data_IF_123746251411
#
_entry.id   IF_123746251411
#
_cell.length_a   1.000
_cell.length_b   1.000
_cell.length_c   1.000
_cell.angle_alpha   90.00
_cell.angle_beta   90.00
_cell.angle_gamma   90.00
#
_symmetry.space_group_name_H-M   'P 1'
#
loop_
_entity.id
_entity.type
_entity.pdbx_description
1 polymer ?
#
# COMPACT_ATOMS: atom_id res chain seq x y z
N UNK A 1 -1.16 -17.77 5.12
CA UNK A 1 -1.62 -16.73 6.07
C UNK A 1 -3.26 -15.88 5.05
N UNK A 2 -4.80 -15.78 5.50
CA UNK A 2 -5.68 -15.32 4.99
C UNK A 2 -5.52 -14.18 4.53
N UNK A 3 -6.20 -13.53 3.55
CA UNK A 3 -6.21 -12.12 2.81
C UNK A 3 -7.60 -11.36 4.25
N UNK A 4 -8.12 -9.67 3.64
CA UNK A 4 -8.99 -9.33 4.55
C UNK A 4 -10.21 -10.06 3.97
N UNK A 5 -10.69 -10.08 2.73
CA UNK A 5 -11.19 -10.55 2.07
C UNK A 5 -11.30 -12.53 1.47
N UNK A 6 -12.11 -13.57 2.06
CA UNK A 6 -12.00 -14.79 1.87
C UNK A 6 -11.83 -14.65 0.17
N UNK A 7 -12.33 -14.03 -0.56
CA UNK A 7 -12.47 -14.25 -1.76
C UNK A 7 -11.14 -13.73 -2.39
N UNK A 8 -10.25 -13.08 -1.86
CA UNK A 8 -9.01 -12.71 -1.98
C UNK A 8 -7.56 -13.51 -1.67
N UNK A 9 -8.22 -14.78 -0.63
CA UNK A 9 -7.12 -15.29 -0.31
C UNK A 9 -6.25 -16.18 -1.34
N UNK A 10 -6.67 -16.72 -1.92
CA UNK A 10 -6.53 -17.66 -2.98
C UNK A 10 -6.01 -16.85 -4.03
N UNK A 11 -5.71 -15.52 -4.59
CA UNK A 11 -5.26 -14.85 -5.45
C UNK A 11 -3.91 -14.12 -4.44
N UNK A 12 -4.58 -13.87 -2.95
CA UNK A 12 -3.36 -13.73 -2.18
C UNK A 12 -1.71 -14.70 -2.17
N UNK A 13 -2.46 -16.09 -1.90
CA UNK A 13 -1.53 -17.14 -1.86
C UNK A 13 -0.50 -17.49 -3.46
N UNK A 14 -1.08 -16.77 -4.36
CA UNK A 14 -0.58 -16.93 -5.63
C UNK A 14 0.68 -15.58 -5.92
N UNK A 15 -0.28 -14.40 -5.66
CA UNK A 15 0.77 -13.62 -5.73
C UNK A 15 2.11 -13.82 -4.80
N UNK A 16 1.64 -13.90 -3.18
CA UNK A 16 2.50 -14.14 -2.12
C UNK A 16 3.54 -15.03 -3.02
N UNK A 17 3.52 -16.30 -3.83
CA UNK A 17 4.47 -16.87 -4.20
C UNK A 17 5.22 -16.60 -5.12
N UNK A 18 4.56 -16.21 -6.08
CA UNK A 18 5.20 -15.22 -7.04
C UNK A 18 6.09 -14.55 -6.94
N UNK A 19 5.82 -13.57 -5.77
CA UNK A 19 6.91 -12.76 -5.39
C UNK A 19 7.93 -13.28 -4.54
N UNK A 20 7.48 -14.32 -3.71
CA UNK A 20 8.80 -14.76 -2.63
C UNK A 20 9.87 -15.64 -4.03
N UNK A 21 9.02 -15.85 -5.12
CA UNK A 21 10.39 -16.23 -6.50
C UNK A 21 11.22 -15.17 -7.04
N UNK A 22 10.41 -14.24 -7.19
CA UNK A 22 10.52 -13.33 -7.66
C UNK A 22 11.64 -12.70 -6.56
N UNK A 23 11.72 -12.17 -5.49
CA UNK A 23 12.32 -11.31 -4.60
C UNK A 23 13.95 -12.06 -4.45
N UNK A 24 13.79 -13.42 -4.28
CA UNK A 24 15.11 -14.35 -3.64
C UNK A 24 15.70 -14.47 -5.19
N UNK A 25 14.83 -14.25 -6.68
CA UNK A 25 15.63 -15.19 -7.79
C UNK A 25 16.13 -13.84 -8.29
N UNK A 26 15.62 -12.48 -8.29
CA UNK A 26 15.71 -11.60 -9.25
C UNK A 26 16.39 -10.23 -8.54
N UNK A 27 15.03 -10.21 -7.24
CA UNK A 27 15.24 -8.51 -6.84
C UNK A 27 17.12 -8.20 -6.14
N UNK A 28 16.96 -9.42 -5.22
CA UNK A 28 18.49 -9.49 -4.36
C UNK A 28 19.47 -9.86 -5.10
N UNK A 29 19.42 -10.54 -6.64
CA UNK A 29 20.21 -10.18 -7.23
C UNK A 29 20.79 -8.82 -8.27
N UNK A 30 19.56 -8.23 -8.13
CA UNK A 30 20.04 -6.38 -9.02
C UNK A 30 19.19 -6.64 -10.08
N UNK A 31 18.15 -7.10 -10.46
CA UNK A 31 17.07 -7.41 -11.22
C UNK A 31 16.12 -6.74 -10.64
N UNK A 32 15.74 -5.85 -11.18
CA UNK A 32 14.42 -5.34 -10.26
C UNK A 32 13.23 -4.58 -11.41
N UNK A 33 13.22 -6.01 -12.36
CA UNK A 33 12.06 -6.01 -13.21
C UNK A 33 10.21 -6.98 -12.24
N UNK A 34 9.86 -6.17 -12.38
CA UNK A 34 8.40 -6.78 -11.63
C UNK A 34 7.27 -7.22 -12.58
N UNK A 35 7.68 -7.39 -13.41
CA UNK A 35 6.60 -7.68 -14.54
C UNK A 35 5.77 -8.85 -14.55
N UNK A 36 6.78 -9.89 -13.70
CA UNK A 36 6.41 -11.34 -13.47
C UNK A 36 5.39 -11.67 -12.97
N UNK A 37 5.16 -10.26 -11.99
CA UNK A 37 4.37 -10.82 -10.64
C UNK A 37 3.00 -9.53 -10.71
N UNK A 38 3.26 -8.72 -11.51
CA UNK A 38 2.33 -7.80 -11.75
C UNK A 38 1.03 -8.20 -12.22
N UNK A 39 0.87 -8.85 -13.14
CA UNK A 39 -0.53 -9.22 -13.78
C UNK A 39 -1.42 -10.05 -12.49
N UNK A 40 -0.38 -10.84 -11.98
CA UNK A 40 -1.30 -11.42 -10.39
C UNK A 40 -1.30 -10.49 -9.37
N UNK A 41 -0.54 -9.50 -8.97
CA UNK A 41 -0.71 -8.46 -7.84
C UNK A 41 -1.81 -7.47 -8.58
N UNK A 42 -1.81 -7.48 -10.01
CA UNK A 42 -3.23 -6.31 -10.11
C UNK A 42 -4.64 -6.61 -9.44
N UNK A 43 -4.89 -8.03 -10.29
CA UNK A 43 -5.90 -8.75 -9.85
C UNK A 43 -6.61 -9.18 -8.00
N UNK A 44 -5.17 -9.41 -7.40
CA UNK A 44 -5.03 -9.00 -5.79
C UNK A 44 -5.29 -8.17 -5.56
N UNK A 45 -4.37 -6.82 -5.79
CA UNK A 45 -4.98 -5.57 -5.32
C UNK A 45 -6.52 -4.95 -5.41
N UNK A 46 -6.99 -5.17 -6.31
CA UNK A 46 -8.54 -4.74 -6.88
C UNK A 46 -9.00 -6.11 -5.98
N UNK A 47 -9.52 -6.95 -5.23
CA UNK A 47 -9.95 -7.80 -4.68
C UNK A 47 -9.75 -7.17 -3.31
N UNK A 48 -8.71 -6.53 -2.89
CA UNK A 48 -7.93 -6.54 -1.60
C UNK A 48 -8.81 -4.95 -1.66
N UNK A 49 -9.00 -4.05 -2.41
CA UNK A 49 -9.68 -2.85 -2.37
C UNK A 49 -10.50 -2.97 -2.26
N UNK A 50 -11.48 -3.93 -2.78
CA UNK A 50 -12.88 -3.95 -3.00
C UNK A 50 -13.23 -4.30 -0.89
N UNK A 51 -12.65 -5.44 -1.20
CA UNK A 51 -13.11 -6.02 0.44
C UNK A 51 -12.90 -4.95 1.58
N UNK A 52 -11.76 -3.95 1.65
CA UNK A 52 -11.67 -2.61 2.27
C UNK A 52 -12.43 -1.78 2.15
N UNK A 53 -13.21 -1.73 1.06
CA UNK A 53 -14.57 -0.61 0.90
C UNK A 53 -15.92 -1.25 1.85
N UNK A 54 -16.39 -2.41 1.23
CA UNK A 54 -16.97 -3.36 1.98
C UNK A 54 -16.95 -3.37 3.57
N UNK A 55 -15.78 -3.24 4.15
CA UNK A 55 -15.81 -3.32 5.51
C UNK A 55 -15.34 -1.64 6.28
N UNK A 56 -15.56 -1.10 5.12
CA UNK A 56 -15.20 0.68 5.63
C UNK A 56 -13.93 1.18 6.27
N UNK A 57 -12.71 0.36 5.89
CA UNK A 57 -11.65 0.71 5.80
C UNK A 57 -11.44 1.69 5.23
N UNK A 58 -10.92 3.18 5.96
CA UNK A 58 -10.60 4.37 5.18
C UNK A 58 -9.08 4.37 5.27
N UNK A 59 -8.27 4.31 4.20
CA UNK A 59 -7.04 4.64 3.83
C UNK A 59 -6.39 6.02 3.28
N UNK A 60 -6.47 6.75 3.75
CA UNK A 60 -5.45 7.94 3.36
C UNK A 60 -4.51 8.33 3.53
N UNK A 61 -3.91 7.18 3.27
CA UNK A 61 -2.47 7.72 3.41
C UNK A 61 -1.60 6.41 2.35
N UNK A 62 -2.62 5.90 1.67
CA UNK A 62 -2.14 5.04 0.25
C UNK A 62 -2.06 5.66 -1.51
N UNK A 63 -2.31 6.95 -1.26
CA UNK A 63 -2.46 7.84 -2.53
C UNK A 63 -1.50 8.71 -2.67
N UNK A 64 -0.27 9.25 -1.27
CA UNK A 64 0.94 9.33 -1.12
C UNK A 64 1.70 8.95 -2.13
N UNK A 65 2.29 9.31 -3.45
CA UNK A 65 3.10 8.38 -4.08
C UNK A 65 4.67 8.61 -2.53
N UNK A 66 4.79 7.26 -1.92
CA UNK A 66 5.89 7.41 -0.98
C UNK A 66 7.00 6.99 -1.67
N UNK A 67 7.79 8.51 -1.33
CA UNK A 67 9.08 8.49 -2.00
C UNK A 67 10.05 8.00 -0.39
N UNK A 68 10.66 7.00 -0.54
CA UNK A 68 11.17 6.58 0.84
C UNK A 68 12.61 7.50 0.24
N UNK A 69 12.67 8.63 0.83
CA UNK A 69 13.65 9.69 0.72
C UNK A 69 13.20 11.10 1.23
N UNK A 70 13.94 11.12 3.09
CA UNK A 70 13.81 12.20 3.53
C UNK A 70 12.80 13.43 3.76
N UNK A 71 11.74 12.92 4.64
CA UNK A 71 11.21 14.09 5.09
C UNK A 71 10.91 14.65 6.27
N UNK A 72 11.89 15.49 6.83
CA UNK A 72 12.19 16.39 8.05
C UNK A 72 10.47 16.17 8.66
N UNK A 73 10.38 16.67 9.40
CA UNK A 73 8.98 16.94 10.85
C UNK A 73 9.26 18.38 10.59
N UNK A 74 8.51 19.01 9.70
CA UNK A 74 7.58 20.29 9.50
C UNK A 74 6.09 20.21 10.03
N UNK A 75 5.58 20.01 10.97
CA UNK A 75 4.34 20.36 11.53
C UNK A 75 4.30 22.09 11.67
N UNK A 76 3.44 22.39 10.65
CA UNK A 76 2.77 23.94 11.00
C UNK A 76 1.26 23.38 11.23
N UNK A 77 0.89 23.69 12.51
CA UNK A 77 -0.64 24.60 12.45
C UNK A 77 -0.87 24.20 13.97
N UNK A 78 -0.73 25.66 14.50
CA UNK A 78 -2.12 26.18 14.67
C UNK A 78 -2.06 28.06 15.08
N UNK A 79 -3.21 28.92 14.19
CA UNK A 79 -3.65 30.03 14.68
C UNK A 79 -4.05 29.84 16.06
N UNK A 80 -3.58 31.11 16.82
CA UNK A 80 -4.39 31.46 17.84
C UNK A 80 -4.80 32.72 17.74
N UNK A 81 -6.67 32.88 18.44
CA UNK A 81 -7.75 33.78 18.41
C UNK A 81 -7.66 34.78 18.13
N UNK A 82 -7.51 36.05 17.58
CA UNK A 82 -8.05 37.18 17.64
C UNK A 82 -8.80 37.71 19.33
N UNK A 83 -8.44 38.20 20.14
CA UNK A 83 -9.66 38.64 20.92
C UNK A 83 -9.32 39.97 20.62
N UNK A 84 -10.01 40.77 19.98
CA UNK A 84 -10.23 42.33 19.96
C UNK A 84 -10.98 42.82 21.33
N UNK A 85 -10.05 44.10 22.08
CA UNK A 85 -10.57 45.20 22.49
C UNK A 85 -11.01 45.24 23.99
N UNK A 86 -10.18 45.76 24.82
CA UNK A 86 -10.69 47.26 25.69
C UNK A 86 -9.17 48.06 26.16
#
# INVERSE_FOLDING_TARGET
MNSLGDDCTELKKQYDACFNSWFSEHFLKGRHDDSLCAPIFKVYQDCVKRAMREQKIELREIESEITTGEQNHEQQQQEKPDHTKS
#
